data_IF_537143410629
#
_entry.id   IF_537143410629
#
_cell.length_a   1.000
_cell.length_b   1.000
_cell.length_c   1.000
_cell.angle_alpha   90.00
_cell.angle_beta   90.00
_cell.angle_gamma   90.00
#
_symmetry.space_group_name_H-M   'P 1'
#
loop_
_entity.id
_entity.type
_entity.pdbx_description
1 polymer ?
#
# COMPACT_ATOMS: atom_id res chain seq x y z
N UNK A 1 25.69 -46.71 -12.18
CA UNK A 1 26.73 -45.71 -11.85
C UNK A 1 25.93 -44.75 -11.98
N UNK A 2 24.94 -43.79 -11.58
CA UNK A 2 24.63 -42.93 -11.39
C UNK A 2 25.33 -41.49 -10.48
N UNK A 3 26.32 -41.13 -10.85
CA UNK A 3 26.88 -39.47 -10.31
C UNK A 3 25.71 -38.69 -9.82
N UNK A 4 25.68 -38.88 -8.32
CA UNK A 4 24.94 -37.35 -7.48
C UNK A 4 25.23 -35.95 -7.67
N UNK A 5 24.79 -35.10 -8.13
CA UNK A 5 25.54 -34.10 -8.68
C UNK A 5 25.87 -33.05 -6.73
N UNK A 6 27.09 -33.34 -6.86
CA UNK A 6 28.08 -32.36 -5.50
C UNK A 6 27.43 -30.86 -5.60
N UNK A 7 26.40 -30.38 -4.89
CA UNK A 7 26.41 -29.27 -3.97
C UNK A 7 27.19 -29.00 -3.10
N UNK A 8 28.01 -27.92 -3.53
CA UNK A 8 29.22 -27.10 -2.60
C UNK A 8 28.09 -25.99 -1.92
N UNK A 9 27.84 -26.16 -0.56
CA UNK A 9 27.33 -25.20 0.09
C UNK A 9 28.38 -24.09 0.06
N UNK A 10 28.31 -23.17 -0.36
CA UNK A 10 28.93 -21.76 -0.43
C UNK A 10 28.26 -20.89 1.12
N UNK A 11 29.37 -21.48 2.09
CA UNK A 11 29.29 -20.71 2.92
C UNK A 11 29.78 -19.18 2.61
N UNK A 12 28.76 -17.95 2.37
CA UNK A 12 29.33 -16.82 2.18
C UNK A 12 29.35 -16.68 3.69
N UNK A 13 30.63 -16.55 4.55
CA UNK A 13 31.08 -15.50 5.91
C UNK A 13 31.12 -13.84 5.08
N UNK A 14 29.82 -13.73 5.51
CA UNK A 14 29.51 -12.47 6.11
C UNK A 14 30.44 -12.03 7.49
N UNK A 15 31.33 -11.62 7.34
CA UNK A 15 31.91 -10.92 7.77
C UNK A 15 31.54 -9.65 8.47
N UNK A 16 30.26 -9.56 9.89
CA UNK A 16 29.40 -8.62 10.16
C UNK A 16 31.00 -7.95 10.79
N UNK A 17 31.16 -6.87 9.92
CA UNK A 17 31.70 -5.46 10.52
C UNK A 17 30.99 -4.94 11.45
N UNK A 18 31.42 -5.12 13.19
CA UNK A 18 30.73 -4.85 13.85
C UNK A 18 29.68 -3.49 13.75
N UNK A 19 28.55 -4.29 13.78
CA UNK A 19 27.51 -2.67 13.25
C UNK A 19 27.44 -2.63 14.87
N UNK A 20 28.00 -0.99 15.19
CA UNK A 20 27.46 -0.28 16.32
C UNK A 20 26.18 -0.70 16.28
N UNK A 21 25.41 -1.43 17.46
CA UNK A 21 24.40 -1.24 17.46
C UNK A 21 22.89 -0.67 17.01
N UNK A 22 23.13 -0.67 15.88
CA UNK A 22 21.81 0.61 15.02
C UNK A 22 20.65 0.01 15.38
N UNK A 23 20.07 0.84 16.68
CA UNK A 23 18.85 0.40 17.08
C UNK A 23 17.92 0.95 16.09
N UNK A 24 17.13 -0.09 15.82
CA UNK A 24 16.03 -0.33 15.03
C UNK A 24 14.59 0.42 16.08
N UNK A 25 14.37 0.89 14.81
CA UNK A 25 12.94 1.75 15.12
C UNK A 25 11.41 1.00 15.77
N UNK A 26 11.02 2.06 16.47
CA UNK A 26 10.08 1.37 16.87
C UNK A 26 9.13 2.05 16.90
N UNK A 27 8.38 2.40 15.70
CA UNK A 27 7.65 3.34 14.83
C UNK A 27 6.40 3.02 13.90
N UNK A 28 5.56 2.98 13.59
CA UNK A 28 4.52 3.03 12.59
C UNK A 28 4.98 4.00 11.61
N UNK A 29 4.66 3.87 10.04
CA UNK A 29 4.75 4.69 8.89
C UNK A 29 3.80 5.73 9.08
N UNK A 30 2.67 5.85 10.12
CA UNK A 30 1.81 7.34 10.06
C UNK A 30 2.96 8.01 11.04
N UNK A 31 3.35 7.86 12.05
CA UNK A 31 3.90 7.98 13.08
C UNK A 31 5.32 8.72 12.42
N UNK A 32 5.95 7.88 11.60
CA UNK A 32 7.35 8.87 10.45
C UNK A 32 6.60 9.70 9.65
N UNK A 33 5.63 9.46 9.12
CA UNK A 33 5.21 10.62 8.44
C UNK A 33 4.71 11.80 9.03
N UNK A 34 4.36 12.04 10.20
CA UNK A 34 3.70 12.95 11.39
C UNK A 34 5.20 13.84 11.50
N UNK A 35 6.33 12.72 11.92
CA UNK A 35 7.34 13.33 12.23
C UNK A 35 8.16 14.62 11.69
N UNK A 36 7.97 13.86 10.57
CA UNK A 36 8.69 14.65 9.37
C UNK A 36 7.70 15.50 8.59
N UNK A 37 6.33 15.69 8.83
CA UNK A 37 5.48 16.73 8.21
C UNK A 37 4.97 17.66 9.50
N UNK A 38 6.07 17.68 11.02
CA UNK A 38 5.96 18.49 11.91
C UNK A 38 7.47 19.01 12.25
N UNK A 39 8.30 18.28 11.75
CA UNK A 39 9.91 18.84 12.04
C UNK A 39 10.18 19.37 10.28
N UNK A 40 10.32 18.96 9.41
CA UNK A 40 10.12 19.52 8.05
C UNK A 40 8.91 19.97 7.12
N UNK A 41 8.13 20.43 7.71
CA UNK A 41 7.00 20.73 6.98
C UNK A 41 6.64 21.10 5.66
N UNK A 42 7.69 22.31 5.40
CA UNK A 42 7.84 22.82 3.91
C UNK A 42 8.37 21.94 3.00
N UNK A 43 9.13 21.31 3.13
CA UNK A 43 10.52 19.96 2.77
C UNK A 43 9.81 19.61 1.64
N UNK A 44 9.93 19.89 0.59
CA UNK A 44 9.19 18.47 -0.45
C UNK A 44 9.88 17.15 -0.41
N UNK A 45 8.36 16.56 -0.29
CA UNK A 45 8.87 15.02 -0.12
C UNK A 45 8.66 14.35 -1.55
N UNK A 46 7.59 14.46 -2.22
CA UNK A 46 7.04 13.52 -3.30
C UNK A 46 6.92 14.56 -4.31
N UNK A 47 7.37 14.42 -5.41
CA UNK A 47 7.03 15.00 -6.57
C UNK A 47 6.45 14.20 -8.01
N UNK A 48 5.31 14.48 -8.42
CA UNK A 48 5.50 13.65 -9.46
C UNK A 48 5.33 14.46 -11.33
N UNK A 49 6.56 14.47 -11.70
CA UNK A 49 7.16 14.96 -12.76
C UNK A 49 6.21 15.22 -14.02
N UNK A 50 5.61 14.11 -14.26
CA UNK A 50 4.42 13.96 -15.35
C UNK A 50 3.40 14.73 -15.27
N UNK A 51 3.04 14.89 -14.10
CA UNK A 51 1.69 15.74 -13.56
C UNK A 51 1.86 16.89 -13.03
N UNK A 52 3.03 17.18 -12.91
CA UNK A 52 3.43 18.46 -12.38
C UNK A 52 3.27 18.38 -10.66
N UNK A 53 2.62 17.48 -10.31
CA UNK A 53 2.39 17.50 -8.67
C UNK A 53 3.55 17.53 -7.92
N UNK A 54 3.42 18.20 -6.67
CA UNK A 54 4.60 18.16 -5.82
C UNK A 54 3.68 18.08 -4.42
N UNK A 55 4.44 17.56 -3.50
CA UNK A 55 4.07 17.48 -2.19
C UNK A 55 4.74 18.37 -1.28
N UNK A 56 4.71 19.12 -0.09
CA UNK A 56 5.54 18.81 1.20
C UNK A 56 5.63 17.93 1.62
N UNK A 57 6.30 17.84 3.09
CA UNK A 57 5.58 16.75 4.12
C UNK A 57 4.53 17.41 4.50
N UNK A 58 4.52 18.21 5.22
CA UNK A 58 2.92 18.85 5.94
C UNK A 58 1.53 18.19 4.95
N UNK A 59 2.33 19.10 3.45
CA UNK A 59 0.96 18.85 2.39
C UNK A 59 0.80 16.87 1.96
N UNK A 60 1.41 16.32 2.26
CA UNK A 60 1.13 15.17 2.38
C UNK A 60 0.39 14.54 2.90
N UNK A 61 0.89 14.96 4.08
CA UNK A 61 0.39 14.15 5.43
C UNK A 61 -1.27 14.67 5.89
N UNK A 62 -1.53 15.83 5.28
CA UNK A 62 -2.99 16.44 5.35
C UNK A 62 -3.52 15.56 4.50
N UNK A 63 -2.87 15.39 2.99
CA UNK A 63 -3.92 14.55 2.09
C UNK A 63 -3.81 13.33 2.50
N UNK A 64 -3.03 12.83 3.20
CA UNK A 64 -3.13 11.12 3.90
C UNK A 64 -3.97 11.39 4.76
N UNK A 65 -4.32 12.22 5.94
CA UNK A 65 -5.27 12.56 7.27
C UNK A 65 -6.80 12.34 6.01
N UNK A 66 -7.13 13.25 5.25
CA UNK A 66 -8.11 13.28 4.74
C UNK A 66 -8.75 12.02 4.03
N UNK A 67 -7.82 11.53 3.22
CA UNK A 67 -7.93 10.26 2.61
C UNK A 67 -8.40 9.23 3.71
N UNK A 68 -7.29 9.16 5.22
CA UNK A 68 -8.14 7.60 6.01
C UNK A 68 -9.24 8.93 6.26
N UNK A 69 -9.96 9.33 6.60
CA UNK A 69 -10.84 9.80 7.01
C UNK A 69 -11.98 9.41 5.93
N UNK A 70 -12.08 9.54 4.99
CA UNK A 70 -12.40 9.12 3.76
C UNK A 70 -12.70 7.15 3.62
N UNK A 71 -11.67 6.47 3.80
CA UNK A 71 -11.30 5.50 4.34
C UNK A 71 -12.60 4.78 5.46
N UNK A 72 -12.34 5.57 6.76
CA UNK A 72 -12.93 5.68 7.38
C UNK A 72 -14.18 5.39 7.32
N UNK A 73 -15.22 6.61 6.47
CA UNK A 73 -16.41 6.61 6.39
C UNK A 73 -17.38 5.99 5.37
N UNK A 74 -16.44 5.17 4.46
CA UNK A 74 -16.82 3.74 3.53
C UNK A 74 -16.73 2.42 4.95
N UNK A 75 -16.41 2.36 6.16
CA UNK A 75 -16.27 1.10 6.70
C UNK A 75 -14.69 0.37 6.87
N UNK A 76 -14.02 0.78 6.56
CA UNK A 76 -12.94 0.60 6.75
C UNK A 76 -12.19 0.75 8.39
N UNK A 77 -11.56 -0.46 8.75
CA UNK A 77 -11.54 -0.16 10.55
C UNK A 77 -9.46 -1.47 10.40
N UNK A 78 -9.47 -1.43 11.55
CA UNK A 78 -8.30 -1.89 12.11
C UNK A 78 -8.22 -2.96 11.22
N UNK A 79 -7.33 -3.32 11.24
CA UNK A 79 -7.16 -5.39 10.41
C UNK A 79 -8.07 -5.79 9.05
N UNK A 80 -8.62 -4.19 8.47
CA UNK A 80 -9.66 -4.26 6.97
C UNK A 80 -8.47 -4.19 6.15
N UNK A 81 -8.73 -5.48 5.01
CA UNK A 81 -7.69 -5.45 4.14
C UNK A 81 -8.27 -4.65 3.06
N UNK A 82 -7.47 -3.65 2.32
CA UNK A 82 -7.49 -2.78 1.11
C UNK A 82 -6.65 -3.14 0.35
N UNK A 83 -7.09 -3.25 -1.05
CA UNK A 83 -6.06 -3.91 -2.12
C UNK A 83 -5.72 -2.54 -2.85
N UNK A 84 -4.59 -2.48 -3.52
CA UNK A 84 -4.38 -1.62 -4.63
C UNK A 84 -3.99 -2.01 -5.58
N UNK A 85 -4.90 -1.61 -7.00
CA UNK A 85 -4.20 -2.36 -8.31
C UNK A 85 -4.45 -0.78 -9.43
N UNK A 86 -3.11 -0.61 -9.74
CA UNK A 86 -2.61 0.56 -9.94
C UNK A 86 -1.19 0.06 -10.39
N UNK A 87 -0.82 0.99 -11.81
CA UNK A 87 0.86 1.70 -11.73
C UNK A 87 1.07 2.43 -10.90
N UNK A 88 2.06 3.18 -10.50
CA UNK A 88 2.65 4.16 -9.87
C UNK A 88 1.74 5.70 -9.97
N UNK A 89 0.78 5.70 -9.31
CA UNK A 89 -0.62 7.06 -9.45
C UNK A 89 0.21 7.64 -7.77
N UNK A 90 -0.10 9.00 -8.32
CA UNK A 90 -0.10 9.72 -6.77
C UNK A 90 -0.98 9.15 -5.76
N UNK A 91 -2.07 8.59 -5.40
CA UNK A 91 -3.15 8.09 -4.98
C UNK A 91 -2.39 6.94 -4.30
N UNK A 92 -1.66 5.90 -4.90
CA UNK A 92 -0.90 4.74 -4.73
C UNK A 92 -0.22 5.17 -2.81
N UNK A 93 0.31 6.23 -2.82
CA UNK A 93 1.19 5.92 -1.55
C UNK A 93 0.14 7.04 -0.63
N UNK A 94 -0.56 7.76 -0.94
CA UNK A 94 -1.61 8.45 0.24
C UNK A 94 -2.92 7.44 0.27
N UNK A 95 -2.86 6.21 -0.40
CA UNK A 95 -3.54 5.47 0.37
C UNK A 95 -2.81 4.49 1.18
N UNK A 96 -1.56 3.96 1.21
CA UNK A 96 -0.72 2.84 1.45
C UNK A 96 -0.63 3.82 3.13
N UNK A 97 -0.04 5.24 3.09
CA UNK A 97 -0.17 5.91 4.64
C UNK A 97 -1.49 5.84 5.52
N UNK A 98 -2.65 6.00 4.51
CA UNK A 98 -3.66 6.60 5.11
C UNK A 98 -4.62 4.67 6.31
N UNK A 99 -3.95 3.27 5.10
CA UNK A 99 -3.72 2.33 5.83
C UNK A 99 -3.53 2.07 6.90
N UNK A 100 -2.13 2.68 6.64
CA UNK A 100 -1.39 2.82 7.78
C UNK A 100 -1.48 3.51 9.34
N UNK A 101 -2.49 4.98 8.94
CA UNK A 101 -2.76 5.59 10.34
C UNK A 101 -3.96 4.60 10.50
N UNK A 102 -4.69 4.11 9.88
CA UNK A 102 -6.02 3.49 10.30
C UNK A 102 -6.15 1.87 11.31
N UNK A 103 -4.77 1.45 10.55
CA UNK A 103 -4.44 0.17 10.78
C UNK A 103 -5.06 -0.99 10.46
N UNK A 104 -5.38 -0.34 9.11
CA UNK A 104 -5.67 -1.38 7.79
C UNK A 104 -4.60 -1.84 7.39
N UNK A 105 -4.66 -3.12 6.58
CA UNK A 105 -3.43 -4.04 6.07
C UNK A 105 -3.85 -3.42 4.23
N UNK A 106 -3.08 -3.00 3.50
CA UNK A 106 -2.65 -2.51 2.25
C UNK A 106 -2.25 -3.53 1.62
N UNK A 107 -3.16 -4.05 0.46
CA UNK A 107 -2.70 -5.38 -0.27
C UNK A 107 -2.35 -4.71 -1.17
N UNK A 108 -1.39 -5.40 -1.79
CA UNK A 108 -0.43 -4.75 -3.30
C UNK A 108 -0.55 -5.97 -4.40
N UNK A 109 -1.56 -5.75 -5.30
CA UNK A 109 -1.82 -6.29 -6.77
C UNK A 109 -0.93 -6.37 -7.70
N UNK A 110 -0.45 -7.05 -7.88
CA UNK A 110 0.58 -6.97 -9.11
C UNK A 110 -0.06 -6.92 -10.61
N UNK A 111 0.01 -5.16 -11.29
CA UNK A 111 -0.90 -5.18 -12.73
C UNK A 111 -0.75 -5.91 -14.05
N UNK A 112 0.33 -6.96 -13.99
CA UNK A 112 0.36 -7.98 -15.16
C UNK A 112 -1.01 -8.92 -14.67
N UNK A 113 -1.22 -8.87 -13.49
CA UNK A 113 -2.54 -10.31 -13.34
C UNK A 113 -3.75 -9.79 -13.85
N UNK A 114 -4.06 -11.01 -14.51
CA UNK A 114 -5.68 -11.50 -15.32
C UNK A 114 -6.32 -11.55 -14.21
N UNK A 115 -7.54 -11.63 -14.78
CA UNK A 115 -9.12 -12.65 -14.16
C UNK A 115 -8.31 -13.50 -13.14
N UNK A 116 -8.57 -14.58 -13.12
CA UNK A 116 -8.01 -15.42 -12.57
C UNK A 116 -7.26 -15.10 -11.22
N UNK A 117 -6.14 -14.41 -11.17
CA UNK A 117 -4.97 -14.11 -10.51
C UNK A 117 -5.66 -13.07 -9.53
N UNK A 118 -6.39 -12.25 -10.08
CA UNK A 118 -6.77 -10.96 -9.13
C UNK A 118 -8.08 -11.50 -8.64
N UNK A 119 -9.02 -12.73 -9.26
CA UNK A 119 -10.26 -13.36 -8.42
C UNK A 119 -9.92 -14.31 -7.00
N UNK A 120 -8.53 -14.98 -7.44
CA UNK A 120 -7.50 -15.68 -6.45
C UNK A 120 -6.77 -14.67 -5.22
N UNK A 121 -6.73 -13.89 -5.30
CA UNK A 121 -5.47 -12.83 -4.57
C UNK A 121 -6.76 -12.23 -3.87
N UNK A 122 -7.83 -11.99 -4.28
CA UNK A 122 -9.29 -10.89 -3.52
C UNK A 122 -10.09 -12.21 -2.43
N UNK A 123 -10.05 -13.45 -2.83
CA UNK A 123 -10.41 -14.52 -1.83
C UNK A 123 -9.48 -14.91 -0.95
N UNK A 124 -8.26 -14.86 -1.44
CA UNK A 124 -7.16 -15.21 -0.38
C UNK A 124 -6.79 -14.44 0.48
N UNK A 125 -6.78 -13.04 0.29
CA UNK A 125 -6.57 -11.55 1.22
C UNK A 125 -7.78 -11.27 1.97
N UNK A 126 -9.15 -12.29 1.70
CA UNK A 126 -10.49 -11.70 2.64
C UNK A 126 -10.71 -10.26 1.85
N UNK A 127 -10.06 -9.70 1.05
CA UNK A 127 -10.34 -8.35 0.45
C UNK A 127 -12.10 -7.66 0.95
N UNK A 128 -11.42 -6.81 1.48
CA UNK A 128 -13.18 -5.65 1.99
C UNK A 128 -13.01 -4.46 0.79
N UNK A 129 -11.60 -4.13 0.58
CA UNK A 129 -11.98 -2.69 -0.56
C UNK A 129 -10.92 -2.93 -1.27
N UNK A 130 -11.35 -2.65 -3.00
CA UNK A 130 -10.63 -3.09 -3.92
C UNK A 130 -10.36 -1.40 -4.42
N UNK A 131 -8.97 -0.70 -4.99
CA UNK A 131 -8.92 0.00 -5.01
C UNK A 131 -8.05 0.15 -6.37
N UNK A 132 -8.49 0.87 -7.72
CA UNK A 132 -8.22 0.55 -8.88
C UNK A 132 -8.22 1.95 -9.82
N UNK A 133 -7.79 1.60 -11.19
CA UNK A 133 -7.51 2.59 -12.36
C UNK A 133 -7.99 1.69 -12.93
N UNK A 134 -8.20 2.92 -14.28
CA UNK A 134 -8.44 2.08 -15.75
C UNK A 134 -7.95 0.86 -16.36
N UNK A 135 -6.78 0.84 -16.21
CA UNK A 135 -5.85 0.17 -16.69
C UNK A 135 -4.23 0.19 -16.75
N UNK A 136 -4.13 -0.89 -17.63
CA UNK A 136 -2.62 -0.93 -17.72
C UNK A 136 -2.15 -1.73 -18.65
N UNK A 137 -1.74 -1.38 -20.14
CA UNK A 137 -1.14 -1.64 -21.44
C UNK A 137 -2.51 -2.34 -21.80
N UNK A 138 -2.71 -4.13 -22.26
CA UNK A 138 -4.24 -4.35 -23.02
C UNK A 138 -4.85 -4.85 -21.74
N UNK A 139 -4.70 -4.55 -20.18
CA UNK A 139 -5.72 -5.03 -19.36
C UNK A 139 -6.67 -3.79 -18.91
N UNK A 140 -8.10 -4.06 -19.29
CA UNK A 140 -9.03 -3.09 -18.67
C UNK A 140 -9.55 -3.30 -17.55
N UNK A 141 -8.53 -2.89 -16.15
CA UNK A 141 -9.00 -3.02 -15.01
C UNK A 141 -10.76 -2.72 -14.70
N UNK A 142 -11.25 -1.87 -15.15
CA UNK A 142 -12.59 -1.57 -14.81
C UNK A 142 -13.54 -3.03 -15.42
N UNK A 143 -13.33 -3.04 -16.60
CA UNK A 143 -13.88 -4.21 -16.82
C UNK A 143 -13.56 -5.26 -16.74
N UNK A 144 -12.57 -5.62 -15.80
CA UNK A 144 -12.63 -7.03 -15.15
C UNK A 144 -13.04 -7.06 -13.78
N UNK A 145 -12.95 -5.98 -13.17
CA UNK A 145 -13.84 -5.46 -12.19
C UNK A 145 -14.88 -5.99 -12.15
N UNK A 146 -15.55 -5.42 -13.05
CA UNK A 146 -17.34 -6.08 -13.55
C UNK A 146 -17.57 -7.11 -13.39
N UNK A 147 -16.86 -7.92 -14.40
CA UNK A 147 -16.65 -9.66 -14.60
C UNK A 147 -16.39 -10.28 -13.09
N UNK A 148 -15.38 -9.94 -12.29
CA UNK A 148 -15.02 -10.51 -11.25
C UNK A 148 -16.59 -9.94 -10.16
N UNK A 149 -16.62 -9.36 -10.06
CA UNK A 149 -17.87 -8.51 -9.15
C UNK A 149 -19.24 -7.91 -10.43
N UNK A 150 -20.24 -8.60 -10.89
CA UNK A 150 -21.70 -8.21 -11.83
C UNK A 150 -22.64 -7.26 -10.83
N UNK A 151 -22.46 -7.87 -9.21
CA UNK A 151 -23.57 -6.98 -8.82
C UNK A 151 -23.71 -5.59 -8.82
N UNK A 152 -22.17 -5.32 -8.58
CA UNK A 152 -21.41 -3.55 -9.02
C UNK A 152 -22.40 -3.01 -10.28
N UNK A 153 -23.44 -3.53 -10.88
CA UNK A 153 -23.65 -2.64 -11.96
C UNK A 153 -25.23 -2.12 -11.29
N UNK A 154 -25.26 -3.04 -10.08
CA UNK A 154 -27.06 -3.06 -10.12
C UNK A 154 -26.94 -2.52 -8.22
N UNK A 155 -26.05 -2.58 -7.31
CA UNK A 155 -26.08 -1.87 -6.24
C UNK A 155 -25.57 -0.94 -6.14
N UNK A 156 -26.03 0.04 -4.67
CA UNK A 156 -25.72 1.64 -4.63
C UNK A 156 -24.37 1.44 -3.62
N UNK A 157 -23.13 2.35 -4.28
CA UNK A 157 -22.08 2.47 -3.16
C UNK A 157 -21.96 2.41 -1.83
N UNK A 158 -20.72 1.21 -1.46
CA UNK A 158 -21.28 0.89 -0.14
C UNK A 158 -21.80 -0.19 -0.01
N UNK A 159 -23.04 -0.54 -0.77
CA UNK A 159 -23.51 -1.57 -0.34
C UNK A 159 -23.66 -2.71 -1.46
N UNK A 160 -22.53 -3.09 -1.86
CA UNK A 160 -21.96 -3.98 -2.44
C UNK A 160 -22.21 -5.65 -1.46
N UNK A 161 -22.68 -6.84 -2.31
CA UNK A 161 -22.85 -8.05 -1.66
C UNK A 161 -22.32 -9.16 -2.83
N UNK A 162 -21.55 -9.35 -2.86
CA UNK A 162 -21.21 -10.76 -3.28
C UNK A 162 -21.04 -12.06 -2.49
N UNK A 163 -21.83 -12.93 -3.35
CA UNK A 163 -21.52 -14.64 -2.48
C UNK A 163 -20.06 -15.21 -2.77
N UNK A 164 -19.61 -14.75 -3.95
CA UNK A 164 -18.18 -14.94 -3.85
C UNK A 164 -17.19 -14.42 -2.88
N UNK A 165 -17.27 -13.31 -3.04
CA UNK A 165 -16.75 -12.23 -2.50
C UNK A 165 -17.16 -11.42 -1.13
N UNK A 166 -17.77 -12.55 -0.20
CA UNK A 166 -18.37 -12.21 1.24
C UNK A 166 -17.99 -10.88 1.91
N UNK A 167 -16.63 -10.32 2.15
CA UNK A 167 -15.63 -9.42 2.34
C UNK A 167 -15.62 -8.22 1.79
N UNK A 168 -15.72 -8.14 0.51
CA UNK A 168 -15.96 -7.18 -0.65
C UNK A 168 -16.96 -6.30 -0.50
N UNK A 169 -16.66 -5.08 -0.12
CA UNK A 169 -17.84 -3.79 0.30
C UNK A 169 -17.49 -3.03 -0.18
N UNK A 170 -16.53 -2.76 -0.58
CA UNK A 170 -16.33 -1.56 -1.67
C UNK A 170 -15.31 -1.76 -2.75
N UNK A 171 -15.83 -0.56 -3.53
CA UNK A 171 -14.90 -0.92 -4.57
C UNK A 171 -14.53 0.74 -5.36
N UNK A 172 -13.19 1.33 -5.05
CA UNK A 172 -12.74 2.70 -5.00
C UNK A 172 -12.02 2.77 -6.55
N UNK A 173 -12.78 3.61 -7.80
CA UNK A 173 -12.08 4.28 -8.50
C UNK A 173 -10.78 5.42 -8.34
N UNK A 174 -9.40 4.60 -8.14
CA UNK A 174 -9.06 6.07 -8.06
C UNK A 174 -8.83 7.10 -9.05
N UNK A 175 -9.48 8.17 -9.37
CA UNK A 175 -9.21 9.65 -9.90
C UNK A 175 -10.62 10.22 -9.89
N UNK A 176 -11.10 10.80 -10.93
CA UNK A 176 -12.28 11.14 -11.34
C UNK A 176 -13.31 10.60 -11.95
N UNK A 177 -13.19 9.96 -12.29
CA UNK A 177 -14.19 9.12 -13.27
C UNK A 177 -15.03 8.66 -12.30
N UNK A 178 -16.73 8.51 -12.61
CA UNK A 178 -17.55 7.92 -12.19
C UNK A 178 -18.13 6.96 -12.89
N UNK A 179 -17.86 5.47 -11.85
CA UNK A 179 -18.23 4.41 -12.21
C UNK A 179 -19.58 3.60 -11.87
N UNK A 180 -20.40 3.15 -12.12
CA UNK A 180 -21.79 2.22 -11.33
C UNK A 180 -21.35 1.34 -10.29
N UNK A 181 -21.73 1.97 -9.18
CA UNK A 181 -21.50 1.02 -7.88
C UNK A 181 -19.85 1.43 -7.34
N UNK A 182 -19.09 1.43 -7.70
CA UNK A 182 -17.58 2.51 -7.20
C UNK A 182 -17.52 3.91 -6.48
N UNK A 183 -17.29 4.14 -5.46
CA UNK A 183 -16.97 5.34 -5.41
C UNK A 183 -15.21 5.51 -6.01
N UNK A 184 -15.32 7.08 -6.41
CA UNK A 184 -13.82 7.50 -6.59
C UNK A 184 -13.33 8.41 -6.07
N UNK A 185 -12.23 8.88 -5.87
CA UNK A 185 -11.35 10.05 -4.91
C UNK A 185 -11.93 10.87 -4.15
N UNK A 186 -12.26 11.65 -5.45
CA UNK A 186 -13.27 13.08 -4.72
C UNK A 186 -14.18 12.49 -3.81
N UNK A 187 -15.37 11.63 -4.12
CA UNK A 187 -16.23 10.86 -3.07
C UNK A 187 -15.77 10.25 -2.09
N UNK A 188 -14.64 9.64 -2.13
CA UNK A 188 -14.02 9.35 -1.12
C UNK A 188 -13.81 10.62 0.00
N UNK A 189 -12.66 11.31 -0.77
CA UNK A 189 -12.35 12.98 0.21
C UNK A 189 -13.76 13.65 1.02
N UNK A 190 -14.75 13.83 0.59
CA UNK A 190 -15.70 14.28 0.34
C UNK A 190 -16.36 13.36 1.82
N UNK A 191 -16.51 12.39 1.39
CA UNK A 191 -17.44 11.58 2.91
C UNK A 191 -16.62 11.35 4.08
N UNK A 192 -14.86 12.17 3.67
CA UNK A 192 -14.09 12.00 4.96
C UNK A 192 -14.15 13.26 5.73
N UNK A 193 -15.02 14.69 5.25
CA UNK A 193 -15.22 15.60 6.24
C UNK A 193 -16.58 15.11 7.15
N UNK A 194 -17.23 14.14 7.01
CA UNK A 194 -18.04 14.00 8.08
C UNK A 194 -17.52 13.16 9.07
N UNK A 195 -16.20 13.05 9.18
CA UNK A 195 -14.89 12.24 9.52
C UNK A 195 -14.35 12.97 11.22
N UNK A 196 -15.06 13.17 12.45
CA UNK A 196 -14.05 14.08 13.21
C UNK A 196 -12.69 13.43 13.40
N UNK A 197 -11.99 14.78 13.40
CA UNK A 197 -10.38 14.47 14.09
C UNK A 197 -10.34 13.92 15.25
N UNK A 198 -11.17 13.16 16.26
CA UNK A 198 -10.77 12.54 17.37
C UNK A 198 -10.56 11.08 16.75
N UNK A 199 -11.71 10.84 15.91
CA UNK A 199 -11.70 9.54 15.44
C UNK A 199 -10.64 9.33 14.53
N UNK A 200 -9.75 10.14 14.17
CA UNK A 200 -8.65 9.72 13.59
C UNK A 200 -7.82 9.37 14.34
N UNK A 201 -7.59 10.50 15.36
CA UNK A 201 -6.85 10.14 16.27
C UNK A 201 -6.70 9.01 17.20
N UNK A 202 -8.20 8.41 17.74
CA UNK A 202 -8.49 7.31 18.33
C UNK A 202 -7.95 6.08 18.02
N UNK A 203 -8.02 5.82 16.39
CA UNK A 203 -7.07 4.72 15.16
C UNK A 203 -5.92 4.94 15.43
N UNK A 204 -5.13 6.21 15.07
CA UNK A 204 -3.97 6.70 15.13
C UNK A 204 -3.12 5.74 16.49
N UNK A 205 -3.65 6.20 17.81
CA UNK A 205 -3.32 5.53 19.15
C UNK A 205 -3.30 4.38 19.07
N UNK A 206 -3.72 3.38 18.32
CA UNK A 206 -4.06 1.94 18.74
C UNK A 206 -3.25 1.09 17.91
N UNK A 207 -2.66 1.43 16.67
CA UNK A 207 -1.95 1.29 15.69
C UNK A 207 -0.35 0.93 16.49
N UNK A 208 0.07 -0.37 16.23
CA UNK A 208 1.30 -0.48 16.87
C UNK A 208 2.15 -0.70 15.87
N UNK A 209 3.86 -0.43 15.91
CA UNK A 209 4.86 -0.75 14.70
C UNK A 209 4.46 -2.00 14.41
N UNK A 210 4.34 -3.21 15.22
CA UNK A 210 4.02 -4.59 15.33
C UNK A 210 3.09 -5.25 14.23
N UNK A 211 2.12 -3.89 14.19
CA UNK A 211 0.84 -4.71 13.30
C UNK A 211 0.81 -4.79 11.96
N UNK A 212 0.30 -5.80 11.16
CA UNK A 212 0.36 -5.94 9.45
C UNK A 212 -0.27 -4.96 9.09
N UNK A 213 0.69 -4.73 8.21
CA UNK A 213 0.60 -3.03 7.09
C UNK A 213 0.67 -3.18 5.89
N UNK A 214 1.16 -4.08 5.39
CA UNK A 214 1.61 -4.51 3.75
C UNK A 214 1.16 -5.91 3.89
N UNK A 215 0.86 -6.22 2.59
CA UNK A 215 0.23 -7.90 2.27
C UNK A 215 0.74 -7.88 0.72
N UNK A 216 2.02 -8.33 0.69
CA UNK A 216 2.64 -8.70 -0.64
C UNK A 216 2.59 -10.00 -1.17
N UNK A 217 2.07 -9.96 -2.53
CA UNK A 217 2.09 -11.77 -2.84
C UNK A 217 3.45 -12.07 -3.64
N UNK A 218 3.59 -12.88 -3.74
CA UNK A 218 4.88 -14.21 -4.48
C UNK A 218 4.50 -14.51 -5.09
N UNK A 219 5.38 -14.97 -6.29
CA UNK A 219 5.25 -16.22 -6.89
C UNK A 219 5.79 -17.13 -6.34
N UNK A 220 4.44 -17.77 -5.95
CA UNK A 220 4.90 -19.18 -5.18
C UNK A 220 5.67 -20.45 -5.69
N UNK A 221 6.72 -20.95 -5.26
CA UNK A 221 7.15 -22.18 -6.24
C UNK A 221 5.95 -23.44 -6.46
N UNK A 222 4.97 -23.81 -6.10
CA UNK A 222 3.89 -24.51 -5.73
C UNK A 222 2.80 -24.16 -6.49
N UNK A 223 3.11 -23.76 -7.31
CA UNK A 223 1.60 -22.70 -8.62
C UNK A 223 0.84 -21.34 -7.79
N UNK A 224 0.60 -21.23 -6.53
CA UNK A 224 -0.23 -20.10 -5.90
C UNK A 224 0.64 -19.34 -5.40
N UNK A 225 0.23 -17.76 -5.95
CA UNK A 225 1.14 -16.95 -5.15
C UNK A 225 0.72 -16.94 -3.93
N UNK A 226 1.45 -16.06 -2.44
CA UNK A 226 1.40 -16.69 -1.43
C UNK A 226 1.22 -15.11 -0.56
N UNK A 227 0.53 -14.37 0.07
CA UNK A 227 -0.10 -13.34 0.50
C UNK A 227 1.25 -13.46 1.97
N UNK A 228 2.47 -12.07 1.77
CA UNK A 228 3.72 -11.93 2.42
C UNK A 228 2.95 -11.36 3.83
N UNK A 229 2.72 -11.52 4.90
CA UNK A 229 2.27 -10.15 5.77
C UNK A 229 3.67 -9.27 6.40
N UNK A 230 3.54 -7.95 5.90
CA UNK A 230 4.73 -7.46 6.87
C UNK A 230 4.44 -6.05 7.59
N UNK A 231 4.49 -6.16 8.66
CA UNK A 231 4.52 -5.29 9.63
C UNK A 231 5.35 -4.04 9.41
N UNK A 232 4.69 -2.57 10.10
CA UNK A 232 5.13 -1.53 10.25
C UNK A 232 6.90 -1.34 10.28
N UNK A 233 7.24 -2.22 11.15
CA UNK A 233 8.38 -2.58 11.98
C UNK A 233 9.47 -3.18 10.86
N UNK A 234 8.75 -4.36 10.06
CA UNK A 234 9.55 -4.86 9.15
C UNK A 234 9.94 -3.93 7.87
N UNK A 235 8.72 -3.02 7.15
CA UNK A 235 9.08 -2.32 6.07
C UNK A 235 10.10 -1.43 6.42
N UNK A 236 9.61 -0.47 7.77
CA UNK A 236 10.50 0.82 7.66
C UNK A 236 11.95 0.72 8.50
N UNK A 237 11.87 -0.25 9.21
CA UNK A 237 13.63 -1.12 9.34
C UNK A 237 14.51 -1.65 8.19
N UNK A 238 13.43 -1.98 7.07
CA UNK A 238 14.26 -2.34 6.04
C UNK A 238 14.63 -1.54 4.90
N UNK A 239 13.72 -0.14 5.27
CA UNK A 239 13.99 0.94 4.51
C UNK A 239 15.20 1.82 4.81
N UNK A 240 15.06 1.88 6.19
CA UNK A 240 16.01 2.32 7.22
C UNK A 240 17.97 1.92 6.66
N UNK A 241 17.87 0.83 6.81
CA UNK A 241 19.27 -0.26 6.55
C UNK A 241 19.51 0.00 5.56
N UNK A 242 18.55 -0.18 4.51
CA UNK A 242 19.06 0.10 2.55
C UNK A 242 19.72 1.48 2.46
N UNK A 243 18.90 2.57 2.94
CA UNK A 243 19.16 4.03 3.17
C UNK A 243 20.88 4.16 3.91
N UNK A 244 20.82 3.86 5.24
CA UNK A 244 22.44 4.04 5.29
C UNK A 244 23.58 3.00 4.58
N UNK A 245 22.95 1.86 3.98
CA UNK A 245 23.78 1.14 3.40
C UNK A 245 24.11 1.98 1.84
N UNK A 246 23.17 2.38 1.22
CA UNK A 246 23.27 3.50 0.35
C UNK A 246 24.00 5.06 0.82
N UNK A 247 24.27 4.79 2.04
CA UNK A 247 24.77 6.33 2.32
C UNK A 247 24.01 7.53 1.80
N UNK A 248 22.10 7.41 1.66
CA UNK A 248 20.96 8.24 1.45
C UNK A 248 21.39 9.40 2.46
N UNK A 249 21.14 10.86 2.06
CA UNK A 249 21.23 11.34 3.12
C UNK A 249 19.84 12.66 2.50
N UNK A 250 19.55 13.72 3.71
CA UNK A 250 18.33 14.56 3.75
C UNK A 250 18.85 15.21 2.16
N UNK A 251 20.01 15.17 1.41
CA UNK A 251 19.94 16.30 0.40
C UNK A 251 19.39 15.06 -1.28
N UNK A 252 19.68 14.14 -1.14
CA UNK A 252 19.25 12.98 -1.98
C UNK A 252 18.07 13.16 -2.51
N UNK A 253 17.78 13.08 -3.86
CA UNK A 253 16.84 12.94 -4.44
C UNK A 253 16.53 11.15 -5.25
N UNK A 254 15.43 10.39 -4.77
CA UNK A 254 15.29 9.27 -5.58
C UNK A 254 13.95 9.14 -6.38
N UNK A 255 14.65 8.69 -7.81
CA UNK A 255 13.70 8.64 -8.69
C UNK A 255 13.41 6.83 -8.89
N UNK A 256 11.75 6.95 -8.28
CA UNK A 256 11.49 5.77 -8.11
C UNK A 256 10.61 5.32 -9.88
N UNK A 257 11.44 4.73 -10.30
CA UNK A 257 11.50 3.78 -11.68
C UNK A 257 10.55 2.38 -11.21
N UNK A 258 10.46 1.99 -10.31
CA UNK A 258 10.27 0.65 -10.36
C UNK A 258 8.76 0.85 -9.92
N UNK A 259 8.55 -0.36 -10.11
CA UNK A 259 6.64 -0.85 -9.52
C UNK A 259 6.54 -0.25 -8.06
N UNK A 260 5.76 -0.12 -7.47
CA UNK A 260 4.85 0.40 -6.07
C UNK A 260 4.28 -0.86 -5.49
N UNK A 261 3.77 -1.81 -6.20
CA UNK A 261 3.04 -2.96 -5.79
C UNK A 261 4.37 -4.09 -5.62
N UNK A 262 5.26 -3.98 -6.00
CA UNK A 262 6.54 -5.06 -5.63
C UNK A 262 7.14 -4.27 -4.50
N UNK A 263 7.71 -5.01 -3.63
CA UNK A 263 8.88 -4.73 -2.33
C UNK A 263 9.66 -3.72 -2.78
N UNK A 264 10.57 -3.99 -3.89
CA UNK A 264 11.55 -2.96 -4.15
C UNK A 264 11.11 -1.33 -4.67
N UNK A 265 9.97 -1.24 -4.75
CA UNK A 265 9.24 0.20 -4.80
C UNK A 265 8.96 0.27 -3.60
N UNK A 266 7.82 -0.22 -3.22
CA UNK A 266 7.56 0.04 -2.10
C UNK A 266 7.97 0.12 -0.58
N UNK A 267 9.35 -0.85 -0.55
CA UNK A 267 10.14 -0.83 0.31
C UNK A 267 11.47 0.04 0.35
N UNK A 268 12.34 -0.85 -0.68
CA UNK A 268 13.66 -0.24 -1.13
C UNK A 268 13.46 0.94 -2.01
N UNK A 269 12.72 1.46 -2.63
CA UNK A 269 12.34 2.95 -3.07
C UNK A 269 12.20 4.12 -2.04
N UNK A 270 10.62 3.47 -1.39
CA UNK A 270 9.55 4.69 -0.62
C UNK A 270 10.39 4.75 0.94
N UNK A 271 10.58 3.92 1.18
CA UNK A 271 10.99 3.81 2.45
C UNK A 271 12.58 4.35 3.30
N UNK A 272 13.26 4.10 2.12
CA UNK A 272 13.99 4.57 2.89
C UNK A 272 14.54 6.06 2.25
N UNK A 273 13.83 6.56 1.45
CA UNK A 273 13.51 8.40 1.23
C UNK A 273 12.67 8.67 2.51
N UNK A 274 12.07 7.56 3.56
CA UNK A 274 10.35 8.06 5.00
C UNK A 274 12.15 7.80 6.04
#
# INVERSE_FOLDING_TARGET
>A
MTAKPNFRLITLNFQLSTFNSTMLYERTLGQWLEHWATNTPDKEYIVYSDRNLRFTWSQFNRRVDDMAKGLIAIGVERGTHVGIWAANVPDWLTLLYACAKIGAVYVTVNTNYKQAELEYLCENSDMHTLCIVNGEKDSDFVQMTYTMLPELKNCQRGHLKSERFPYMKNVIYVGQEKHRGMYNTSEILLLGNNVEDTRLDELKSQVSCHDVVNMQYTSGTTGFPKGVMLTHYNIANNGFLTGEHMKFTSDDKLCCCVPLFHCFGVVLATMNCL
#
